data_IF_789679033187
#
_entry.id   IF_789679033187
#
_cell.length_a   1.000
_cell.length_b   1.000
_cell.length_c   1.000
_cell.angle_alpha   90.00
_cell.angle_beta   90.00
_cell.angle_gamma   90.00
#
_symmetry.space_group_name_H-M   'P 1'
#
loop_
_entity.id
_entity.type
_entity.pdbx_description
1 polymer ?
#
# COMPACT_ATOMS: atom_id res chain seq x y z
N UNK A 1 24.60 11.74 3.84
CA UNK A 1 23.48 11.60 4.93
C UNK A 1 22.31 12.04 4.12
N UNK A 2 21.17 10.65 3.66
CA UNK A 2 19.66 11.21 3.56
C UNK A 2 19.33 11.06 4.20
N UNK A 3 18.16 12.11 3.91
CA UNK A 3 16.65 12.42 4.89
C UNK A 3 16.08 11.16 5.18
N UNK A 4 16.18 10.92 6.61
CA UNK A 4 15.37 9.61 7.25
C UNK A 4 14.02 10.22 6.60
N UNK A 5 13.23 9.40 5.82
CA UNK A 5 11.69 9.69 5.58
C UNK A 5 10.87 9.85 7.13
N UNK A 6 10.42 10.93 7.03
CA UNK A 6 9.73 11.30 8.45
C UNK A 6 8.64 10.02 9.24
N UNK A 7 8.94 9.64 9.72
CA UNK A 7 8.54 8.18 10.79
C UNK A 7 7.09 8.49 11.26
N UNK A 8 6.44 7.93 10.51
CA UNK A 8 4.59 8.04 11.26
C UNK A 8 4.34 6.97 12.39
N UNK A 9 3.68 7.69 13.13
CA UNK A 9 2.98 6.87 14.25
C UNK A 9 3.04 5.75 14.31
N UNK A 10 1.82 5.84 12.51
CA UNK A 10 1.27 4.60 12.67
C UNK A 10 1.44 3.69 10.88
N UNK A 11 2.10 3.05 10.51
CA UNK A 11 2.44 2.08 8.93
C UNK A 11 1.36 1.19 9.06
N UNK A 12 0.62 1.25 8.38
CA UNK A 12 -0.43 0.29 7.32
C UNK A 12 -0.14 -0.38 6.47
N UNK A 13 -0.30 -1.99 6.53
CA UNK A 13 0.12 -2.70 5.48
C UNK A 13 -0.34 -2.75 4.78
N UNK A 14 -0.86 -3.13 3.72
CA UNK A 14 -1.71 -3.74 2.95
C UNK A 14 -1.17 -4.46 1.27
N UNK A 15 -1.06 -5.75 2.43
CA UNK A 15 -0.89 -6.76 1.06
C UNK A 15 -1.97 -6.93 -0.20
N UNK A 16 -2.03 -7.04 -0.91
CA UNK A 16 -3.42 -7.69 -2.21
C UNK A 16 -2.73 -8.16 -3.54
N UNK A 17 -3.69 -8.85 -3.44
CA UNK A 17 -3.69 -10.15 -4.51
C UNK A 17 -5.11 -10.02 -4.94
N UNK A 18 -5.60 -10.00 -6.20
CA UNK A 18 -6.85 -9.79 -7.05
C UNK A 18 -7.86 -8.99 -6.39
N UNK A 19 -7.71 -7.80 -5.80
CA UNK A 19 -8.66 -7.19 -4.91
C UNK A 19 -8.91 -6.30 -5.45
N UNK A 20 -8.72 -5.77 -6.94
CA UNK A 20 -9.36 -4.14 -7.02
C UNK A 20 -10.22 -3.80 -7.11
N UNK A 21 -11.81 -4.21 -6.90
CA UNK A 21 -12.81 -3.91 -5.96
C UNK A 21 -13.16 -3.57 -5.08
N UNK A 22 -11.69 -3.76 -4.25
CA UNK A 22 -11.96 -3.59 -2.56
C UNK A 22 -10.68 -1.54 -2.66
N UNK A 23 -9.38 -2.08 -2.98
CA UNK A 23 -8.67 -1.44 -2.96
C UNK A 23 -8.87 0.31 -2.80
N UNK A 24 -9.65 1.03 -3.96
CA UNK A 24 -10.30 2.28 -3.76
C UNK A 24 -10.87 2.81 -2.77
N UNK A 25 -12.24 1.89 -2.07
CA UNK A 25 -12.61 1.89 -0.60
C UNK A 25 -11.82 1.81 0.61
N UNK A 26 -10.55 1.04 0.28
CA UNK A 26 -9.47 1.11 2.05
C UNK A 26 -8.50 2.21 1.70
N UNK A 27 -8.12 2.60 0.47
CA UNK A 27 -7.35 4.01 0.34
C UNK A 27 -8.40 5.12 0.78
N UNK A 28 -9.19 5.12 0.58
CA UNK A 28 -10.46 6.35 0.89
C UNK A 28 -10.69 6.29 2.35
N UNK A 29 -10.83 5.28 2.73
CA UNK A 29 -11.02 4.77 4.08
C UNK A 29 -9.89 5.46 5.00
N UNK A 30 -8.68 5.29 4.80
CA UNK A 30 -7.38 5.67 5.17
C UNK A 30 -7.48 7.42 5.37
N UNK A 31 -7.70 7.68 3.71
CA UNK A 31 -8.05 9.10 3.87
C UNK A 31 -8.67 10.10 4.50
N UNK A 32 -9.96 9.77 4.66
CA UNK A 32 -11.27 10.29 5.69
C UNK A 32 -10.64 10.10 7.28
N UNK A 33 -9.50 9.24 7.60
CA UNK A 33 -9.40 8.92 9.22
C UNK A 33 -9.17 10.48 10.12
N UNK A 34 -9.40 10.55 11.22
CA UNK A 34 -9.01 11.59 12.08
C UNK A 34 -7.83 11.83 12.43
N UNK A 35 -7.31 10.90 12.96
CA UNK A 35 -5.35 10.75 12.71
C UNK A 35 -4.67 10.44 11.67
N UNK A 36 -4.39 11.59 11.39
CA UNK A 36 -3.11 11.91 10.18
C UNK A 36 -1.88 11.69 10.12
N UNK A 37 -1.30 10.59 11.46
CA UNK A 37 0.28 10.35 11.11
C UNK A 37 0.16 8.82 10.57
N UNK A 38 0.11 8.62 9.61
CA UNK A 38 -0.09 7.31 9.57
C UNK A 38 1.16 7.67 7.96
N UNK A 39 1.39 5.77 7.12
CA UNK A 39 1.62 5.92 6.17
C UNK A 39 0.72 4.47 5.67
N UNK A 40 0.83 4.42 4.26
CA UNK A 40 0.38 3.54 3.41
C UNK A 40 1.18 2.24 3.04
N UNK A 41 1.51 1.55 3.27
CA UNK A 41 2.31 0.41 2.35
C UNK A 41 1.29 -0.09 1.68
N UNK A 42 1.50 -0.71 0.18
CA UNK A 42 0.57 -1.64 -0.92
C UNK A 42 1.72 -1.87 -1.21
N UNK A 43 1.64 -4.01 -1.06
CA UNK A 43 2.29 -4.61 -1.63
C UNK A 43 1.34 -5.49 -2.81
N UNK A 44 1.07 -4.81 -4.36
CA UNK A 44 0.89 -5.90 -4.71
C UNK A 44 1.59 -7.34 -4.90
N UNK A 45 0.57 -8.30 -4.62
CA UNK A 45 1.26 -9.40 -4.49
C UNK A 45 1.11 -10.31 -6.21
N UNK A 46 1.12 -9.62 -7.16
CA UNK A 46 1.35 -10.46 -8.73
C UNK A 46 -0.21 -10.55 -9.21
N UNK A 47 -0.77 -9.32 -8.95
CA UNK A 47 -2.40 -9.80 -8.94
C UNK A 47 -2.04 -9.49 -10.36
N UNK A 48 -3.31 -9.74 -11.33
CA UNK A 48 -3.56 -10.01 -12.61
C UNK A 48 -5.00 -9.37 -12.90
N UNK A 49 -5.04 -8.33 -11.96
CA UNK A 49 -6.84 -7.77 -11.81
C UNK A 49 -6.47 -6.48 -12.42
N UNK A 50 -7.08 -5.71 -12.65
CA UNK A 50 -7.62 -3.71 -12.60
C UNK A 50 -6.75 -3.35 -11.95
N UNK A 51 -5.53 -4.15 -10.91
CA UNK A 51 -5.26 -3.58 -9.31
C UNK A 51 -4.29 -2.31 -9.59
N UNK A 52 -3.58 -2.29 -10.22
CA UNK A 52 -2.21 -1.53 -10.61
C UNK A 52 -2.70 0.15 -11.00
N UNK A 53 -4.08 0.00 -12.02
CA UNK A 53 -4.79 1.14 -12.53
C UNK A 53 -5.73 1.73 -11.55
N UNK A 54 -6.19 1.29 -10.61
CA UNK A 54 -7.02 1.69 -9.70
C UNK A 54 -5.80 1.99 -8.33
N UNK A 55 -4.92 1.79 -8.16
CA UNK A 55 -3.68 2.15 -7.17
C UNK A 55 -2.90 3.89 -7.75
N UNK A 56 -2.99 3.54 -9.08
CA UNK A 56 -1.86 4.58 -9.76
C UNK A 56 -3.10 6.16 -9.40
N UNK A 57 -3.74 6.00 -9.55
CA UNK A 57 -4.80 7.15 -8.94
C UNK A 57 -4.17 7.75 -7.87
N UNK A 58 -3.89 7.51 -6.94
CA UNK A 58 -3.50 7.56 -5.46
C UNK A 58 -1.97 7.59 -5.61
N UNK A 59 -1.06 7.08 -6.32
CA UNK A 59 0.54 7.89 -6.18
C UNK A 59 1.42 8.70 -5.94
N UNK A 60 0.50 9.53 -6.28
CA UNK A 60 0.89 11.17 -5.74
C UNK A 60 0.72 11.45 -4.39
N UNK A 61 0.71 10.79 -3.42
CA UNK A 61 0.14 11.18 -2.15
C UNK A 61 1.19 10.79 -1.29
N UNK A 62 1.37 11.97 -0.66
CA UNK A 62 3.01 11.59 0.21
C UNK A 62 3.22 10.48 1.10
N UNK A 63 1.73 10.24 1.59
CA UNK A 63 1.66 8.61 2.54
C UNK A 63 1.27 7.59 1.91
N UNK A 64 1.48 7.48 0.73
CA UNK A 64 1.26 6.36 0.06
C UNK A 64 2.48 5.27 -0.87
N UNK A 65 2.90 4.45 -0.56
CA UNK A 65 3.73 3.82 -0.82
C UNK A 65 3.37 2.26 -2.07
N UNK A 66 3.26 2.01 -2.90
CA UNK A 66 3.38 1.30 -4.10
C UNK A 66 4.34 -0.08 -4.50
N UNK A 67 4.40 -1.42 -3.53
CA UNK A 67 5.16 -2.31 -4.21
C UNK A 67 4.51 -3.32 -5.01
N UNK A 68 5.13 -3.82 -5.81
CA UNK A 68 5.37 -4.77 -7.09
C UNK A 68 5.56 -5.90 -7.53
N UNK A 69 5.28 -6.83 -6.90
CA UNK A 69 5.89 -8.19 -7.27
C UNK A 69 5.31 -8.98 -8.85
N UNK A 70 6.42 -9.51 -9.48
CA UNK A 70 5.94 -10.17 -10.56
C UNK A 70 4.99 -11.39 -10.23
N UNK A 71 5.19 -11.77 -9.38
CA UNK A 71 4.47 -13.41 -8.92
C UNK A 71 3.44 -12.99 -7.31
N UNK A 72 2.68 -13.98 -7.66
CA UNK A 72 2.27 -14.14 -6.16
C UNK A 72 3.47 -15.02 -5.08
N UNK A 73 3.30 -13.98 -4.05
CA UNK A 73 4.43 -14.57 -3.40
C UNK A 73 4.12 -15.33 -2.20
N UNK A 74 2.40 -14.85 -1.87
CA UNK A 74 1.79 -15.29 -0.53
C UNK A 74 1.64 -14.26 0.63
N UNK A 75 0.98 -14.49 1.40
CA UNK A 75 0.45 -13.13 2.61
C UNK A 75 2.04 -13.15 3.63
N UNK A 76 2.34 -13.56 3.58
CA UNK A 76 3.45 -13.85 4.68
C UNK A 76 4.67 -13.01 3.97
N UNK A 77 5.08 -13.57 2.90
CA UNK A 77 5.94 -12.54 2.37
C UNK A 77 5.63 -11.24 2.11
N UNK A 78 4.24 -11.39 1.04
CA UNK A 78 4.23 -9.98 1.17
C UNK A 78 4.06 -8.76 2.23
N UNK A 79 3.71 -9.51 3.40
CA UNK A 79 3.78 -8.59 4.72
C UNK A 79 5.22 -8.61 5.19
N UNK A 80 5.89 -8.75 5.31
CA UNK A 80 7.53 -9.03 5.16
C UNK A 80 8.25 -8.14 4.63
N UNK A 81 7.73 -7.94 3.42
CA UNK A 81 7.97 -7.32 2.33
C UNK A 81 7.54 -5.60 2.81
N UNK A 82 6.87 -5.27 3.38
CA UNK A 82 6.49 -4.22 3.97
C UNK A 82 7.07 -3.94 5.81
N UNK A 83 7.34 -5.07 6.38
CA UNK A 83 8.11 -4.78 7.57
C UNK A 83 9.83 -4.48 7.35
N UNK A 84 10.36 -4.68 6.32
CA UNK A 84 11.58 -4.50 5.84
C UNK A 84 11.90 -2.40 6.12
#
# INVERSE_FOLDING_TARGET
>A
MSETDPKRSISVLMPVYNQANFITRAIESLKLQTCTDWELIIINDGSTDDLHKKVSAYLDHPQISYFENEVNVGLGAALNQGLQ
#
